data_IF_157568635262
#
_entry.id   IF_157568635262
#
_cell.length_a   1.000
_cell.length_b   1.000
_cell.length_c   1.000
_cell.angle_alpha   90.00
_cell.angle_beta   90.00
_cell.angle_gamma   90.00
#
_symmetry.space_group_name_H-M   'P 1'
#
loop_
_entity.id
_entity.type
_entity.pdbx_description
1 polymer ?
#
# COMPACT_ATOMS: atom_id res chain seq x y z
N UNK A 1 -13.44 -19.33 -3.43
CA UNK A 1 -12.22 -19.76 -2.81
C UNK A 1 -11.85 -20.01 -1.30
N UNK A 2 -12.29 -20.40 -0.64
CA UNK A 2 -12.24 -20.45 1.26
C UNK A 2 -10.92 -20.58 1.03
N UNK A 3 -10.43 -19.27 2.32
CA UNK A 3 -9.07 -19.09 2.45
C UNK A 3 -9.20 -20.17 4.33
N UNK A 4 -8.87 -20.99 4.04
CA UNK A 4 -8.80 -21.66 5.61
C UNK A 4 -7.98 -20.70 6.75
N UNK A 5 -8.65 -20.10 7.85
CA UNK A 5 -8.15 -19.15 8.86
C UNK A 5 -7.10 -19.64 9.39
N UNK A 6 -5.80 -20.70 8.91
CA UNK A 6 -4.17 -21.30 8.97
C UNK A 6 -3.65 -20.93 7.97
N UNK A 7 -2.79 -19.55 8.43
CA UNK A 7 -1.68 -19.18 9.09
C UNK A 7 -1.50 -17.68 8.55
N UNK A 8 -2.26 -16.50 8.42
CA UNK A 8 -1.79 -15.02 7.91
C UNK A 8 -1.88 -14.72 9.22
N UNK A 9 -1.56 -14.07 9.16
CA UNK A 9 -1.56 -12.84 10.54
C UNK A 9 -0.36 -11.93 10.10
N UNK A 10 -0.48 -10.65 10.66
CA UNK A 10 -0.08 -9.04 10.12
C UNK A 10 1.72 -8.98 9.84
N UNK A 11 1.69 -10.00 11.16
CA UNK A 11 3.74 -10.36 11.32
C UNK A 11 3.82 -10.68 9.72
N UNK A 12 3.41 -12.02 8.96
CA UNK A 12 3.31 -12.36 8.27
C UNK A 12 3.61 -11.30 6.88
N UNK A 13 2.69 -10.55 6.72
CA UNK A 13 2.58 -9.41 5.85
C UNK A 13 3.76 -8.07 6.29
N UNK A 14 4.38 -7.70 7.34
CA UNK A 14 5.31 -7.08 7.66
C UNK A 14 6.71 -7.77 7.02
N UNK A 15 6.82 -9.07 6.99
CA UNK A 15 8.11 -9.98 6.48
C UNK A 15 7.86 -9.64 5.03
N UNK A 16 6.68 -10.43 4.97
CA UNK A 16 6.61 -10.15 3.13
C UNK A 16 7.36 -8.64 2.60
N UNK A 17 6.61 -7.71 3.11
CA UNK A 17 7.13 -6.39 2.94
C UNK A 17 8.75 -5.99 3.34
N UNK A 18 8.85 -6.38 4.34
CA UNK A 18 10.48 -6.16 4.56
C UNK A 18 11.51 -6.89 3.36
N UNK A 19 10.49 -7.99 2.86
CA UNK A 19 11.18 -8.95 1.77
C UNK A 19 11.73 -8.55 0.57
N UNK A 20 10.52 -7.40 0.04
CA UNK A 20 10.11 -6.83 -1.20
C UNK A 20 11.71 -5.76 -1.04
N UNK A 21 11.55 -4.98 -0.37
CA UNK A 21 12.94 -4.16 0.16
C UNK A 21 14.05 -4.69 0.06
N UNK A 22 14.29 -5.80 1.26
CA UNK A 22 15.52 -6.43 0.98
C UNK A 22 16.18 -7.37 0.06
N UNK A 23 15.05 -7.73 -0.96
CA UNK A 23 15.23 -8.17 -2.17
C UNK A 23 16.05 -7.43 -3.17
N UNK A 24 15.81 -6.41 -3.33
CA UNK A 24 16.41 -5.47 -3.75
C UNK A 24 18.17 -4.73 -3.62
N UNK A 25 18.42 -5.60 -2.57
CA UNK A 25 19.94 -5.24 -1.91
C UNK A 25 20.68 -5.73 -2.99
N UNK A 26 21.80 -4.61 -3.56
CA UNK A 26 22.78 -5.45 -3.90
C UNK A 26 22.87 -5.19 -5.42
N UNK A 27 21.22 -5.21 -5.76
CA UNK A 27 20.70 -4.70 -7.54
C UNK A 27 20.85 -3.12 -7.58
N UNK A 28 20.68 -2.98 -9.65
CA UNK A 28 20.53 -1.55 -9.92
C UNK A 28 19.33 -0.60 -9.10
N UNK A 29 17.91 -1.41 -8.38
CA UNK A 29 17.51 -0.62 -7.96
C UNK A 29 16.83 -0.68 -6.12
N UNK A 30 17.81 -1.04 -5.45
CA UNK A 30 18.17 -0.94 -4.21
C UNK A 30 18.19 0.42 -3.95
N UNK A 31 18.55 1.68 -4.25
CA UNK A 31 18.03 3.02 -3.39
C UNK A 31 16.79 2.90 -4.05
N UNK A 32 16.20 2.78 -5.13
CA UNK A 32 14.55 3.22 -5.11
C UNK A 32 13.92 2.80 -4.27
N UNK A 33 13.99 1.39 -3.48
CA UNK A 33 13.43 0.59 -2.79
C UNK A 33 13.72 0.63 -1.25
N UNK A 34 15.33 1.04 -1.14
CA UNK A 34 15.66 1.24 0.13
C UNK A 34 14.36 2.73 0.97
N UNK A 35 13.90 2.26 2.51
CA UNK A 35 13.16 3.20 3.26
C UNK A 35 11.84 3.53 2.85
N UNK A 36 11.06 2.42 1.70
CA UNK A 36 9.79 2.32 0.68
C UNK A 36 8.77 1.99 1.54
N UNK A 37 9.14 1.45 2.84
CA UNK A 37 7.56 1.04 3.55
C UNK A 37 8.18 1.51 4.88
N UNK A 38 9.48 2.81 5.09
CA UNK A 38 9.59 3.26 6.87
C UNK A 38 8.82 3.93 7.45
N UNK A 39 7.62 4.24 6.33
CA UNK A 39 6.71 5.05 6.99
C UNK A 39 5.50 3.93 7.59
N UNK A 40 5.46 3.29 6.92
CA UNK A 40 4.38 2.25 7.58
C UNK A 40 4.34 1.06 8.79
N UNK A 41 3.71 1.80 9.80
CA UNK A 41 3.88 1.14 10.95
C UNK A 41 2.18 0.62 11.22
N UNK A 42 2.59 -1.11 10.97
CA UNK A 42 1.75 -1.98 10.87
C UNK A 42 0.63 -2.84 12.59
N UNK A 43 2.30 -1.48 13.61
CA UNK A 43 1.72 -2.06 15.01
C UNK A 43 0.89 -1.16 15.65
N UNK A 44 0.73 -0.30 14.67
CA UNK A 44 -0.22 0.90 14.84
C UNK A 44 -1.13 0.64 15.90
N UNK A 45 -1.63 1.45 17.06
CA UNK A 45 -2.80 1.11 17.51
C UNK A 45 -4.36 1.39 16.88
N UNK A 46 -4.22 2.38 15.94
CA UNK A 46 -5.09 3.01 14.85
C UNK A 46 -5.57 2.23 14.09
N UNK A 47 -4.71 0.72 13.96
CA UNK A 47 -5.17 -0.56 13.16
C UNK A 47 -5.59 -1.02 13.96
N UNK A 48 -5.85 -1.01 15.54
CA UNK A 48 -6.27 -2.16 16.36
C UNK A 48 -5.34 -2.21 17.52
N UNK A 49 -6.12 -2.88 18.70
CA UNK A 49 -5.05 -2.26 20.02
C UNK A 49 -4.35 -3.89 20.36
N UNK A 50 -4.51 -5.04 19.46
CA UNK A 50 -4.35 -6.35 19.40
C UNK A 50 -3.99 -6.99 18.05
N UNK A 51 -3.03 -7.93 18.18
CA UNK A 51 -2.75 -8.83 16.88
C UNK A 51 -3.75 -9.22 16.29
N UNK A 52 -4.57 -9.71 16.73
CA UNK A 52 -5.77 -10.31 16.00
C UNK A 52 -6.94 -9.17 15.34
N UNK A 53 -6.75 -8.00 15.88
CA UNK A 53 -7.91 -7.15 15.85
C UNK A 53 -7.02 -6.43 14.52
N UNK A 54 -5.35 -6.05 14.37
CA UNK A 54 -5.00 -5.66 13.06
C UNK A 54 -4.86 -6.92 12.00
N UNK A 55 -4.65 -7.64 12.35
CA UNK A 55 -4.83 -8.98 11.28
C UNK A 55 -6.22 -9.11 10.87
N UNK A 56 -7.11 -9.07 11.18
CA UNK A 56 -8.38 -8.91 11.07
C UNK A 56 -9.29 -7.29 10.28
N UNK A 57 -8.48 -6.22 10.64
CA UNK A 57 -8.52 -5.18 9.90
C UNK A 57 -7.79 -5.04 7.95
N UNK A 58 -6.71 -5.29 8.11
CA UNK A 58 -6.01 -5.73 6.97
C UNK A 58 -6.05 -6.66 6.44
N UNK A 59 -6.74 -8.10 6.67
CA UNK A 59 -7.54 -9.27 6.10
C UNK A 59 -8.43 -8.74 5.32
N UNK A 60 -8.94 -7.62 5.88
CA UNK A 60 -10.67 -7.01 5.32
C UNK A 60 -10.20 -6.74 3.82
N UNK A 61 -8.85 -5.03 4.37
CA UNK A 61 -8.21 -4.33 2.98
C UNK A 61 -7.83 -5.38 1.84
N UNK A 62 -6.69 -6.60 2.04
CA UNK A 62 -6.50 -7.39 1.19
C UNK A 62 -7.61 -7.83 0.63
N UNK A 63 -8.81 -8.58 1.05
CA UNK A 63 -10.07 -9.18 0.07
C UNK A 63 -10.82 -8.35 -0.35
N UNK A 64 -10.88 -6.70 0.11
CA UNK A 64 -11.27 -5.79 -0.89
C UNK A 64 -10.11 -5.38 -2.12
N UNK A 65 -8.87 -5.83 -1.83
CA UNK A 65 -8.23 -5.04 -3.18
C UNK A 65 -8.32 -6.63 -3.84
N UNK A 66 -8.70 -8.29 -3.95
CA UNK A 66 -8.71 -9.52 -4.79
C UNK A 66 -9.91 -8.98 -5.33
N UNK A 67 -10.90 -8.38 -4.44
CA UNK A 67 -12.14 -8.50 -5.28
C UNK A 67 -12.57 -6.90 -6.68
N UNK A 68 -11.52 -6.41 -6.60
CA UNK A 68 -10.90 -5.85 -7.90
C UNK A 68 -10.81 -6.49 -9.01
N UNK A 69 -11.26 -6.16 -10.56
CA UNK A 69 -11.25 -7.02 -11.16
C UNK A 69 -9.79 -6.14 -11.99
N UNK A 70 -8.99 -6.80 -11.45
CA UNK A 70 -7.54 -6.48 -12.76
C UNK A 70 -7.53 -7.29 -13.50
N UNK A 71 -7.87 -6.58 -14.81
CA UNK A 71 -8.03 -7.54 -16.01
C UNK A 71 -6.86 -7.42 -16.64
N UNK A 72 -5.73 -8.67 -16.91
CA UNK A 72 -4.76 -9.13 -17.41
C UNK A 72 -4.33 -8.59 -18.99
N UNK A 73 -4.21 -7.35 -18.68
CA UNK A 73 -4.13 -6.79 -20.05
C UNK A 73 -3.48 -5.45 -20.17
N UNK A 74 -2.97 -4.73 -20.77
CA UNK A 74 -1.70 -3.60 -20.55
C UNK A 74 -2.87 -2.37 -19.93
N UNK A 75 -4.55 -2.26 -19.62
CA UNK A 75 -5.65 -1.83 -18.93
C UNK A 75 -5.03 -1.80 -17.49
N UNK A 76 -4.31 -3.22 -17.12
CA UNK A 76 -4.13 -3.24 -15.62
C UNK A 76 -3.54 -2.11 -15.05
N UNK A 77 -2.03 -1.73 -15.51
CA UNK A 77 -1.37 -0.86 -15.42
C UNK A 77 -2.27 0.43 -15.03
N UNK A 78 -2.34 1.04 -15.98
CA UNK A 78 -3.37 2.58 -16.00
C UNK A 78 -4.58 2.38 -15.41
N UNK A 79 -5.20 1.07 -15.03
CA UNK A 79 -6.17 1.44 -13.95
C UNK A 79 -5.39 1.65 -12.52
N UNK A 80 -4.71 0.41 -11.87
CA UNK A 80 -3.82 1.22 -10.87
C UNK A 80 -3.15 2.18 -11.23
N UNK A 81 -2.58 3.20 -11.49
CA UNK A 81 -2.16 4.36 -11.83
C UNK A 81 -3.23 4.97 -11.72
N UNK A 82 -4.28 5.55 -12.01
CA UNK A 82 -5.74 6.02 -11.92
C UNK A 82 -5.66 5.62 -10.71
N UNK A 83 -6.14 4.46 -9.96
CA UNK A 83 -6.62 4.61 -8.56
C UNK A 83 -5.44 5.13 -7.79
N UNK A 84 -4.03 4.81 -7.87
CA UNK A 84 -3.43 5.54 -6.99
C UNK A 84 -3.87 7.17 -6.97
N UNK A 85 -3.55 7.90 -8.50
CA UNK A 85 -3.70 9.43 -8.15
C UNK A 85 -5.24 9.75 -7.76
N UNK A 86 -6.43 8.83 -8.15
CA UNK A 86 -7.34 8.91 -7.22
C UNK A 86 -7.08 9.09 -5.66
N UNK A 87 -6.35 7.73 -4.68
CA UNK A 87 -6.00 7.77 -2.88
C UNK A 87 -5.35 9.10 -2.86
N UNK A 88 -4.22 9.40 -3.88
CA UNK A 88 -3.17 10.69 -3.59
C UNK A 88 -4.16 12.25 -3.55
N UNK A 89 -5.08 12.30 -4.58
CA UNK A 89 -5.83 13.58 -4.53
C UNK A 89 -6.88 13.30 -3.47
N UNK A 90 -7.81 12.05 -3.17
CA UNK A 90 -8.24 12.06 -1.78
C UNK A 90 -7.49 12.61 -0.70
N UNK A 91 -6.57 12.07 -0.41
CA UNK A 91 -5.29 11.92 0.80
C UNK A 91 -5.24 13.80 1.20
N UNK A 92 -4.66 14.43 -0.04
CA UNK A 92 -4.69 15.42 -0.20
C UNK A 92 -5.82 16.70 -0.05
N UNK A 93 -6.66 16.25 -0.63
CA UNK A 93 -8.20 17.11 -0.35
C UNK A 93 -8.91 17.17 1.23
N UNK A 94 -8.64 15.88 1.71
CA UNK A 94 -8.40 15.43 3.02
C UNK A 94 -7.53 16.32 4.80
N UNK A 95 -6.30 16.52 3.99
CA UNK A 95 -5.08 17.00 4.68
C UNK A 95 -5.53 18.64 4.72
N UNK A 96 -6.33 19.22 4.18
CA UNK A 96 -6.64 20.71 4.26
C UNK A 96 -6.21 21.45 3.06
N UNK A 97 -6.59 21.97 2.29
CA UNK A 97 -5.91 23.11 0.96
C UNK A 97 -5.17 24.13 1.53
N UNK A 98 -3.76 23.89 1.65
CA UNK A 98 -2.67 25.08 2.11
C UNK A 98 -0.88 24.67 1.64
N UNK A 99 -0.69 23.22 1.60
CA UNK A 99 1.11 22.70 1.00
C UNK A 99 0.62 22.10 -0.07
N UNK A 100 0.11 21.47 -0.36
CA UNK A 100 0.28 20.40 -1.36
C UNK A 100 -0.16 20.62 -3.04
N UNK A 101 -1.11 21.46 -3.09
CA UNK A 101 -1.28 22.00 -4.69
C UNK A 101 -0.56 22.55 -5.63
N UNK A 102 0.85 23.11 -5.00
CA UNK A 102 1.87 23.41 -5.42
C UNK A 102 2.76 22.26 -5.99
N UNK A 103 3.08 21.31 -5.28
CA UNK A 103 3.48 20.37 -6.29
C UNK A 103 3.25 19.67 -7.49
N UNK A 104 1.59 19.55 -7.50
CA UNK A 104 1.17 18.49 -8.89
C UNK A 104 0.96 19.93 -9.95
N UNK A 105 1.37 21.03 -9.87
CA UNK A 105 1.13 21.92 -10.99
C UNK A 105 2.08 22.59 -11.39
N UNK A 106 2.92 22.18 -10.92
CA UNK A 106 4.69 22.35 -11.87
C UNK A 106 5.56 21.53 -12.21
N UNK A 107 5.51 20.51 -12.89
CA UNK A 107 5.42 18.85 -13.75
C UNK A 107 4.82 19.05 -14.94
N UNK A 108 4.18 19.83 -15.31
CA UNK A 108 3.62 19.99 -16.56
C UNK A 108 3.87 22.05 -17.08
N UNK A 109 5.10 21.90 -17.19
CA UNK A 109 5.57 22.65 -18.79
C UNK A 109 6.75 22.23 -19.32
#
# INVERSE_FOLDING_TARGET
>A
MKLKTQDFDIEHLATAIRKVETSTLGEESENDFIGLFSDMDLSSTRLGNNVKERTALISKVMVNLDDLPFVHSDMEIDMLGDAYEFLIGRFAATAGKKGWRVLYTTTSI
#
